data_IF_284917674710
#
_entry.id   IF_284917674710
#
_cell.length_a   1.000
_cell.length_b   1.000
_cell.length_c   1.000
_cell.angle_alpha   90.00
_cell.angle_beta   90.00
_cell.angle_gamma   90.00
#
_symmetry.space_group_name_H-M   'P 1'
#
loop_
_entity.id
_entity.type
_entity.pdbx_description
1 polymer ?
#
# COMPACT_ATOMS: atom_id res chain seq x y z
N UNK A 1 25.43 -24.23 3.87
CA UNK A 1 25.15 -22.91 4.72
C UNK A 1 24.91 -22.19 3.18
N UNK A 2 24.47 -22.24 2.03
CA UNK A 2 24.69 -21.84 0.85
C UNK A 2 23.12 -21.09 0.50
N UNK A 3 21.95 -22.07 0.41
CA UNK A 3 21.05 -22.50 -0.36
C UNK A 3 19.48 -21.55 0.28
N UNK A 4 19.58 -21.68 1.64
CA UNK A 4 18.43 -20.94 2.25
C UNK A 4 18.29 -19.60 2.45
N UNK A 5 19.71 -18.99 2.33
CA UNK A 5 20.08 -17.32 2.32
C UNK A 5 19.23 -16.63 0.85
N UNK A 6 20.21 -17.57 -0.11
CA UNK A 6 19.98 -17.40 -1.99
C UNK A 6 18.47 -17.27 -1.70
N UNK A 7 17.69 -18.10 -1.37
CA UNK A 7 16.41 -18.29 -1.34
C UNK A 7 16.08 -16.98 -0.56
N UNK A 8 16.24 -16.89 0.62
CA UNK A 8 15.10 -15.55 1.24
C UNK A 8 15.76 -14.17 0.28
N UNK A 9 16.78 -14.00 0.02
CA UNK A 9 17.23 -12.97 -0.67
C UNK A 9 16.37 -12.67 -2.18
N UNK A 10 16.45 -13.54 -2.83
CA UNK A 10 15.58 -14.16 -4.18
C UNK A 10 13.80 -13.79 -3.62
N UNK A 11 13.41 -14.16 -2.93
CA UNK A 11 12.17 -13.97 -2.37
C UNK A 11 12.12 -12.41 -2.06
N UNK A 12 12.73 -11.75 -1.28
CA UNK A 12 12.77 -10.62 -1.18
C UNK A 12 12.68 -9.56 -2.10
N UNK A 13 13.82 -10.03 -3.13
CA UNK A 13 13.84 -8.79 -4.43
C UNK A 13 12.71 -9.08 -4.88
N UNK A 14 11.19 -10.56 -5.53
CA UNK A 14 10.73 -10.67 -5.74
C UNK A 14 9.66 -9.35 -5.33
N UNK A 15 9.62 -9.49 -3.81
CA UNK A 15 8.45 -8.89 -3.11
C UNK A 15 8.63 -7.66 -3.61
N UNK A 16 10.24 -6.76 -3.79
CA UNK A 16 10.40 -5.81 -4.01
C UNK A 16 10.01 -5.39 -5.16
N UNK A 17 10.38 -6.34 -6.61
CA UNK A 17 10.22 -5.99 -7.46
C UNK A 17 8.47 -5.72 -8.07
N UNK A 18 7.80 -6.19 -7.23
CA UNK A 18 6.08 -6.44 -7.35
C UNK A 18 5.87 -5.20 -6.34
N UNK A 19 6.17 -4.65 -5.77
CA UNK A 19 6.02 -3.39 -5.21
C UNK A 19 6.78 -2.30 -5.34
N UNK A 20 7.93 -1.89 -6.13
CA UNK A 20 8.35 -1.13 -6.97
C UNK A 20 7.07 -0.68 -8.44
N UNK A 21 6.56 -2.16 -9.12
CA UNK A 21 5.70 -2.30 -10.12
C UNK A 21 4.59 -1.97 -10.19
N UNK A 22 3.98 -1.68 -8.23
CA UNK A 22 2.49 -1.63 -8.09
C UNK A 22 2.88 0.00 -7.80
N UNK A 23 3.57 0.27 -6.98
CA UNK A 23 4.30 1.94 -7.12
C UNK A 23 3.94 2.66 -8.08
N UNK A 24 5.04 1.96 -9.70
CA UNK A 24 4.81 2.59 -10.71
C UNK A 24 3.59 2.61 -11.48
N UNK A 25 2.76 1.95 -10.84
CA UNK A 25 1.41 1.32 -11.73
C UNK A 25 0.54 2.31 -11.21
N UNK A 26 0.51 2.71 -9.49
CA UNK A 26 -0.24 3.57 -9.00
C UNK A 26 -0.04 5.02 -9.71
N UNK A 27 1.19 5.52 -9.58
CA UNK A 27 1.70 6.68 -10.17
C UNK A 27 1.50 6.91 -11.52
N UNK A 28 1.48 5.95 -11.96
CA UNK A 28 1.33 5.82 -13.59
C UNK A 28 -0.69 6.79 -13.89
N UNK A 29 -1.15 5.40 -12.72
CA UNK A 29 -2.90 5.65 -12.68
C UNK A 29 -2.93 7.50 -12.45
N UNK A 30 -2.40 7.79 -11.23
CA UNK A 30 -2.23 9.20 -10.66
C UNK A 30 -2.42 10.08 -11.41
N UNK A 31 -1.13 10.06 -12.16
CA UNK A 31 -0.84 11.08 -13.43
C UNK A 31 -1.10 10.75 -14.91
N UNK A 32 -2.53 9.70 -14.99
CA UNK A 32 -3.03 9.41 -15.97
C UNK A 32 -4.58 10.63 -15.69
N UNK A 33 -5.06 10.23 -14.43
CA UNK A 33 -6.02 10.78 -13.71
C UNK A 33 -5.75 12.60 -13.54
N UNK A 34 -4.76 13.09 -13.37
CA UNK A 34 -4.61 14.22 -13.52
C UNK A 34 -4.73 14.94 -14.92
N UNK A 35 -3.62 14.17 -16.11
CA UNK A 35 -3.76 14.61 -17.09
C UNK A 35 -5.75 15.02 -17.88
N UNK A 36 -6.44 13.61 -17.40
CA UNK A 36 -7.59 13.73 -17.85
C UNK A 36 -8.53 14.58 -17.19
N UNK A 37 -8.32 14.73 -15.53
CA UNK A 37 -9.38 15.90 -14.64
C UNK A 37 -8.51 17.45 -14.78
N UNK A 38 -9.32 18.23 -16.02
CA UNK A 38 -9.14 19.21 -15.78
C UNK A 38 -9.86 19.95 -14.70
N UNK A 39 -9.38 20.45 -13.41
CA UNK A 39 -9.85 20.52 -12.42
C UNK A 39 -11.20 20.34 -11.83
N UNK A 40 -11.03 19.92 -10.73
CA UNK A 40 -12.15 19.53 -9.66
C UNK A 40 -12.15 17.83 -9.28
N UNK A 41 -11.29 17.58 -8.77
CA UNK A 41 -11.20 15.86 -8.24
C UNK A 41 -11.65 15.94 -7.11
N UNK A 42 -12.98 15.51 -6.87
CA UNK A 42 -13.89 15.26 -6.32
C UNK A 42 -13.10 14.58 -4.54
N UNK A 43 -12.74 15.29 -3.75
CA UNK A 43 -11.96 14.97 -2.71
C UNK A 43 -12.49 13.64 -1.87
N UNK A 44 -14.05 13.57 -2.16
CA UNK A 44 -14.37 12.29 -1.49
C UNK A 44 -14.34 11.04 -2.16
N UNK A 45 -13.80 11.14 -3.87
CA UNK A 45 -13.59 10.01 -5.04
C UNK A 45 -12.61 9.50 -4.37
N UNK A 46 -11.36 10.38 -4.39
CA UNK A 46 -9.66 10.58 -3.86
C UNK A 46 -9.71 9.47 -2.85
N UNK A 47 -10.39 9.93 -1.62
CA UNK A 47 -10.69 9.36 -0.19
C UNK A 47 -11.23 7.85 -0.54
N UNK A 48 -12.67 7.30 -1.36
CA UNK A 48 -12.87 6.16 -1.27
C UNK A 48 -11.95 5.04 -2.39
N UNK A 49 -11.03 6.15 -3.39
CA UNK A 49 -10.36 4.90 -3.78
C UNK A 49 -8.61 4.80 -3.02
N UNK A 50 -8.81 5.49 -2.68
CA UNK A 50 -7.01 5.28 -1.30
C UNK A 50 -7.75 4.53 -0.22
N UNK A 51 -9.11 4.39 0.00
CA UNK A 51 -9.35 3.50 1.26
C UNK A 51 -9.45 2.16 0.56
N UNK A 52 -10.24 2.35 -0.75
CA UNK A 52 -10.29 1.13 -1.63
C UNK A 52 -9.02 0.35 -2.09
N UNK A 53 -7.64 0.68 -2.55
CA UNK A 53 -6.22 0.30 -2.55
C UNK A 53 -5.85 -0.03 -0.94
N UNK A 54 -5.75 0.62 0.08
CA UNK A 54 -4.96 0.50 1.38
C UNK A 54 -6.11 -1.11 1.92
N UNK A 55 -6.97 -1.20 1.52
CA UNK A 55 -7.99 -2.31 2.00
C UNK A 55 -7.30 -3.49 1.06
N UNK A 56 -7.30 -3.24 0.00
CA UNK A 56 -6.76 -4.18 -1.25
C UNK A 56 -5.42 -4.72 -1.09
N UNK A 57 -4.25 -3.78 -0.82
CA UNK A 57 -2.97 -3.84 -0.19
C UNK A 57 -3.01 -5.11 0.85
N UNK A 58 -3.69 -4.26 2.18
CA UNK A 58 -3.93 -5.10 3.20
C UNK A 58 -4.47 -6.69 2.68
N UNK A 59 -5.76 -6.74 2.15
CA UNK A 59 -5.72 -8.34 1.77
C UNK A 59 -4.73 -8.98 1.13
N UNK A 60 -4.14 -8.65 0.40
CA UNK A 60 -2.82 -9.29 -0.05
C UNK A 60 -1.65 -9.46 0.53
N UNK A 61 -0.88 -8.59 1.76
CA UNK A 61 -0.11 -8.95 2.44
C UNK A 61 -0.68 -10.07 3.91
N UNK A 62 -1.99 -9.21 4.65
CA UNK A 62 -2.75 -10.84 5.06
C UNK A 62 -2.43 -12.19 4.75
N UNK A 63 -3.32 -12.29 3.23
CA UNK A 63 -3.30 -13.47 2.89
C UNK A 63 -1.49 -14.62 2.12
N UNK A 64 -0.69 -13.00 2.34
CA UNK A 64 0.70 -13.76 1.79
C UNK A 64 0.98 -14.34 3.43
N UNK A 65 1.24 -13.43 4.70
CA UNK A 65 2.00 -13.69 5.66
C UNK A 65 0.71 -15.52 6.72
N UNK A 66 -0.41 -14.67 6.49
CA UNK A 66 -1.40 -15.67 6.89
C UNK A 66 -1.83 -15.66 8.70
N UNK A 67 -0.69 -14.95 9.25
CA UNK A 67 -0.62 -14.95 10.53
C UNK A 67 -0.65 -13.74 11.56
N UNK A 68 -1.36 -13.18 12.17
CA UNK A 68 -1.26 -11.95 13.01
C UNK A 68 -1.86 -10.87 11.88
N UNK A 69 -3.04 -11.11 10.91
CA UNK A 69 -3.45 -10.03 10.19
C UNK A 69 -3.50 -8.85 10.36
N UNK A 70 -3.55 -8.09 11.80
CA UNK A 70 -4.03 -7.05 11.99
C UNK A 70 -2.69 -6.31 12.65
N UNK A 71 -1.26 -6.74 13.04
CA UNK A 71 -0.85 -5.96 13.22
C UNK A 71 0.24 -6.52 10.92
N UNK A 72 0.22 -6.90 10.82
CA UNK A 72 0.85 -7.06 9.26
C UNK A 72 0.13 -5.62 8.24
N UNK A 73 -1.19 -5.43 8.70
CA UNK A 73 -2.00 -4.77 8.01
C UNK A 73 -1.53 -3.28 8.43
N UNK A 74 -1.56 -2.70 9.56
CA UNK A 74 -1.22 -1.64 10.71
C UNK A 74 0.17 -1.58 10.41
N UNK A 75 1.06 -2.47 10.14
CA UNK A 75 2.54 -2.04 9.67
C UNK A 75 2.87 -1.57 8.11
N UNK A 76 1.91 -2.49 6.97
CA UNK A 76 1.89 -2.61 5.77
C UNK A 76 1.60 -1.34 5.34
N UNK A 77 0.18 -1.04 6.43
CA UNK A 77 -0.29 0.56 6.00
C UNK A 77 1.17 1.83 6.23
N UNK A 78 1.12 1.85 7.55
CA UNK A 78 2.36 2.61 8.18
C UNK A 78 3.18 3.02 7.39
N UNK A 79 3.51 1.81 6.92
CA UNK A 79 5.26 2.10 5.63
C UNK A 79 5.14 2.53 4.46
N UNK A 80 3.54 1.96 3.82
CA UNK A 80 3.18 3.11 2.80
C UNK A 80 2.99 4.10 3.30
N UNK A 81 1.90 4.57 3.90
CA UNK A 81 2.04 5.74 4.06
C UNK A 81 3.19 7.15 3.93
N UNK A 82 4.20 6.12 4.57
CA UNK A 82 5.00 7.03 5.24
C UNK A 82 6.11 7.13 3.94
N UNK A 83 6.53 5.89 3.10
CA UNK A 83 6.80 6.27 1.83
C UNK A 83 6.12 7.36 0.85
N UNK A 84 5.20 6.90 1.10
CA UNK A 84 4.16 7.81 -0.55
C UNK A 84 4.58 9.53 0.32
N UNK A 85 4.52 9.81 1.12
CA UNK A 85 4.67 11.15 1.95
C UNK A 85 5.96 11.44 1.88
N UNK A 86 7.26 10.85 1.70
CA UNK A 86 8.67 10.68 1.45
C UNK A 86 9.06 11.02 -0.07
N UNK A 87 8.06 10.69 -1.23
CA UNK A 87 7.87 10.31 -2.59
C UNK A 87 7.15 12.04 -2.64
N UNK A 88 6.05 12.16 -1.98
CA UNK A 88 5.33 13.63 -2.06
C UNK A 88 6.44 14.57 -1.49
N UNK A 89 7.16 14.34 -0.43
CA UNK A 89 7.68 15.83 -0.01
C UNK A 89 9.09 15.96 -0.89
N UNK A 90 9.28 14.96 -1.74
CA UNK A 90 10.71 14.82 -2.41
C UNK A 90 10.47 15.68 -3.99
N UNK A 91 9.24 15.38 -3.94
CA UNK A 91 8.59 16.25 -5.59
C UNK A 91 8.12 17.45 -5.55
N UNK A 92 7.17 17.62 -3.78
CA UNK A 92 6.73 19.00 -4.03
C UNK A 92 7.57 20.26 -3.16
N UNK A 93 8.44 19.44 -2.03
CA UNK A 93 9.10 20.44 -1.35
C UNK A 93 8.48 20.52 0.17
N UNK A 94 6.77 20.18 -0.14
CA UNK A 94 5.83 20.45 0.92
C UNK A 94 5.47 19.23 1.88
N UNK A 95 5.56 19.15 2.62
CA UNK A 95 5.11 18.36 3.82
C UNK A 95 3.66 18.70 4.70
N UNK A 96 2.47 17.79 3.41
CA UNK A 96 1.17 18.14 4.39
C UNK A 96 0.96 16.77 4.99
N UNK A 97 0.86 16.36 6.19
CA UNK A 97 0.16 15.49 6.87
C UNK A 97 -1.22 15.58 7.82
N UNK A 98 -2.27 14.89 6.99
CA UNK A 98 -3.33 14.91 7.85
C UNK A 98 -3.42 13.59 8.71
N UNK A 99 -3.33 13.60 9.73
CA UNK A 99 -3.38 13.04 10.95
C UNK A 99 -4.77 11.72 10.42
N UNK A 100 -5.82 12.40 10.22
CA UNK A 100 -7.21 11.75 10.20
C UNK A 100 -6.96 10.40 9.06
N UNK A 101 -6.44 11.18 7.75
CA UNK A 101 -5.92 10.32 6.35
C UNK A 101 -5.37 9.18 6.78
N UNK A 102 -4.00 9.53 7.68
CA UNK A 102 -3.32 8.28 8.78
C UNK A 102 -4.07 7.59 8.93
N UNK A 103 -5.15 7.54 10.02
CA UNK A 103 -6.04 6.70 10.50
C UNK A 103 -6.51 5.73 9.56
N UNK A 104 -7.48 6.73 8.54
CA UNK A 104 -8.41 5.88 7.81
C UNK A 104 -7.73 5.05 7.02
N UNK A 105 -6.82 5.62 7.08
CA UNK A 105 -5.71 4.26 5.59
C UNK A 105 -4.98 3.29 6.36
N UNK A 106 -4.40 3.60 7.38
CA UNK A 106 -4.13 2.51 8.28
C UNK A 106 -5.43 1.42 8.96
N UNK A 107 -6.08 2.25 9.37
CA UNK A 107 -7.23 0.80 9.84
C UNK A 107 -7.80 0.30 8.52
N UNK A 108 -8.11 0.81 7.05
CA UNK A 108 -8.05 0.34 6.12
C UNK A 108 -7.26 -0.98 5.70
N UNK A 109 -6.15 -0.33 6.01
CA UNK A 109 -5.26 -2.00 5.45
C UNK A 109 -5.11 -3.03 6.95
N UNK A 110 -5.09 -2.41 7.76
CA UNK A 110 -5.55 -3.39 9.12
C UNK A 110 -6.76 -4.47 8.60
N UNK A 111 -8.23 -4.01 8.90
CA UNK A 111 -9.11 -4.41 7.95
C UNK A 111 -8.91 -5.23 6.76
N UNK A 112 -8.49 -5.03 5.95
CA UNK A 112 -7.78 -5.61 4.90
C UNK A 112 -7.17 -7.20 4.72
N UNK A 113 -6.13 -6.90 5.77
CA UNK A 113 -4.91 -7.76 6.17
C UNK A 113 -5.70 -8.57 7.06
N UNK A 114 -7.02 -8.40 7.50
CA UNK A 114 -7.53 -9.48 8.78
C UNK A 114 -8.90 -10.20 8.07
N UNK A 115 -8.96 -9.64 6.48
CA UNK A 115 -9.93 -10.51 5.80
C UNK A 115 -9.11 -11.41 4.88
N UNK A 116 -7.88 -10.84 4.62
CA UNK A 116 -6.55 -11.64 3.71
C UNK A 116 -6.40 -12.79 4.35
N UNK A 117 -6.15 -12.74 5.78
CA UNK A 117 -5.68 -14.32 6.80
C UNK A 117 -6.89 -15.04 6.75
N UNK A 118 -8.54 -14.71 6.54
CA UNK A 118 -9.37 -15.41 6.67
C UNK A 118 -9.90 -16.18 5.52
N UNK A 119 -9.36 -15.96 4.24
CA UNK A 119 -9.79 -16.71 3.02
C UNK A 119 -8.52 -17.40 2.70
N UNK A 120 -8.80 -18.49 2.10
CA UNK A 120 -7.59 -19.71 1.55
C UNK A 120 -6.55 -18.73 1.04
N UNK A 121 -5.23 -19.37 1.67
CA UNK A 121 -4.01 -19.19 1.35
C UNK A 121 -3.64 -19.13 -0.74
N UNK A 122 -3.76 -18.14 -1.04
CA UNK A 122 -3.46 -17.84 -2.34
C UNK A 122 -2.44 -17.66 -3.07
N UNK A 123 -1.38 -16.97 -2.55
CA UNK A 123 -0.24 -16.76 -2.25
C UNK A 123 0.54 -16.88 -1.24
#
# INVERSE_FOLDING_TARGET
MGDNVKRKIISGIKIYAVCIFYILLISFIYSFYLIKSNNDSNNIFLLILGITTFILLGLLYGNMIHKKGLIVGILVGLSHILLINLIFFLATQEFNISFILIMIYTISSALGSVLGMTFKKII
#
